data_IF_848780251634
#
_entry.id   IF_848780251634
#
_cell.length_a   1.000
_cell.length_b   1.000
_cell.length_c   1.000
_cell.angle_alpha   90.00
_cell.angle_beta   90.00
_cell.angle_gamma   90.00
#
_symmetry.space_group_name_H-M   'P 1'
#
loop_
_entity.id
_entity.type
_entity.pdbx_description
1 polymer ?
#
# COMPACT_ATOMS: atom_id res chain seq x y z
N UNK A 1 5.74 -8.25 60.13
CA UNK A 1 4.45 -7.97 59.10
C UNK A 1 4.43 -6.45 58.85
N UNK A 2 4.73 -6.31 57.85
CA UNK A 2 4.47 -4.66 57.70
C UNK A 2 3.21 -4.58 57.14
N UNK A 3 2.82 -3.18 57.61
CA UNK A 3 1.80 -2.19 57.62
C UNK A 3 0.89 -2.66 55.96
N UNK A 4 -0.03 -2.85 56.23
CA UNK A 4 -1.15 -2.53 54.58
C UNK A 4 -0.97 -1.39 53.92
N UNK A 5 -0.54 0.14 54.49
CA UNK A 5 -0.50 1.00 53.53
C UNK A 5 0.87 0.92 52.94
N UNK A 6 2.23 0.56 53.96
CA UNK A 6 3.21 0.43 53.54
C UNK A 6 3.37 -0.65 51.98
N UNK A 7 2.34 -1.65 51.96
CA UNK A 7 2.77 -2.62 50.82
C UNK A 7 1.84 -1.95 49.71
N UNK A 8 0.57 -1.52 50.06
CA UNK A 8 0.19 -0.68 48.96
C UNK A 8 0.51 0.25 48.73
N UNK A 9 1.41 1.51 49.17
CA UNK A 9 2.62 2.33 48.68
C UNK A 9 3.89 1.60 47.89
N UNK A 10 4.26 0.40 48.33
CA UNK A 10 5.33 -0.33 47.56
C UNK A 10 5.23 -0.89 46.46
N UNK A 11 3.71 -0.98 45.96
CA UNK A 11 2.90 -1.62 45.03
C UNK A 11 2.55 -0.50 43.93
N UNK A 12 2.07 0.30 44.47
CA UNK A 12 1.95 1.72 43.97
C UNK A 12 3.27 2.51 43.26
N UNK A 13 4.77 2.68 43.80
CA UNK A 13 5.90 2.62 43.53
C UNK A 13 6.39 1.93 42.21
N UNK A 14 6.15 0.53 42.55
CA UNK A 14 6.62 -0.42 41.46
C UNK A 14 5.64 -0.23 40.22
N UNK A 15 4.40 0.01 40.01
CA UNK A 15 3.43 0.12 38.72
C UNK A 15 3.67 1.86 38.29
N UNK A 16 4.13 2.30 38.76
CA UNK A 16 4.64 4.13 38.46
C UNK A 16 6.17 3.62 37.53
N UNK A 17 7.05 2.85 38.59
CA UNK A 17 8.54 2.38 37.27
C UNK A 17 8.07 1.81 36.57
N UNK A 18 7.17 0.65 36.36
CA UNK A 18 6.59 0.33 35.36
C UNK A 18 6.55 1.05 34.07
N UNK A 19 5.55 2.32 34.50
CA UNK A 19 4.90 2.62 33.70
C UNK A 19 5.65 3.73 33.01
N UNK A 20 6.71 4.12 33.82
CA UNK A 20 7.80 5.21 33.21
C UNK A 20 9.05 4.36 32.21
N UNK A 21 9.03 2.99 32.72
CA UNK A 21 9.97 2.26 31.86
C UNK A 21 9.10 1.86 30.38
N UNK A 22 8.28 1.45 30.63
CA UNK A 22 7.08 1.32 29.30
C UNK A 22 6.94 2.67 28.66
N UNK A 23 6.80 3.51 28.90
CA UNK A 23 7.02 5.07 27.94
C UNK A 23 8.49 5.46 27.91
N UNK A 24 9.60 5.10 28.52
CA UNK A 24 10.77 5.39 27.44
C UNK A 24 11.32 4.34 26.84
N UNK A 25 10.46 2.82 26.59
CA UNK A 25 10.92 1.94 25.78
C UNK A 25 9.92 2.51 24.06
N UNK A 26 8.42 3.52 24.44
CA UNK A 26 7.82 3.69 23.39
C UNK A 26 8.51 4.92 22.90
N UNK A 27 9.25 5.59 23.89
CA UNK A 27 9.94 7.11 23.07
C UNK A 27 11.19 6.31 22.26
N UNK A 28 11.60 5.25 22.49
CA UNK A 28 12.95 4.69 22.09
C UNK A 28 12.37 3.52 20.49
N UNK A 29 11.02 3.37 20.75
CA UNK A 29 10.79 2.24 19.43
C UNK A 29 10.24 3.52 18.50
N UNK A 30 9.96 4.55 19.02
CA UNK A 30 9.09 6.07 18.29
C UNK A 30 9.94 6.14 17.60
N UNK A 31 11.54 6.99 17.73
CA UNK A 31 12.26 7.61 17.35
C UNK A 31 13.44 6.34 16.44
N UNK A 32 13.04 5.49 16.60
CA UNK A 32 13.80 4.29 15.64
C UNK A 32 13.08 4.35 14.63
N UNK A 33 11.63 4.05 14.86
CA UNK A 33 10.30 4.23 13.45
C UNK A 33 10.73 5.79 12.46
N UNK A 34 11.12 6.69 13.09
CA UNK A 34 11.20 7.57 12.74
C UNK A 34 12.38 8.08 11.69
N UNK A 35 13.38 7.17 12.34
CA UNK A 35 15.06 7.59 11.81
C UNK A 35 14.69 6.08 10.44
N UNK A 36 13.90 5.35 10.61
CA UNK A 36 13.59 4.25 9.72
C UNK A 36 12.75 4.48 8.11
N UNK A 37 11.81 5.49 8.98
CA UNK A 37 10.93 6.46 8.07
C UNK A 37 11.64 7.23 6.89
N UNK A 38 12.57 8.04 7.49
CA UNK A 38 13.09 8.86 6.95
C UNK A 38 14.41 8.78 6.16
N UNK A 39 14.83 7.12 6.15
CA UNK A 39 15.74 6.14 5.64
C UNK A 39 14.94 5.98 4.09
N UNK A 40 13.66 5.42 4.43
CA UNK A 40 12.54 4.95 3.24
C UNK A 40 12.21 6.17 2.59
N UNK A 41 11.95 7.25 3.00
CA UNK A 41 11.80 8.51 2.19
C UNK A 41 12.70 9.14 1.00
N UNK A 42 14.11 8.50 2.01
CA UNK A 42 14.79 9.29 0.99
C UNK A 42 15.41 9.04 -0.19
N UNK A 43 15.05 7.35 -0.08
CA UNK A 43 15.09 6.12 -0.97
C UNK A 43 14.32 6.55 -2.34
N UNK A 44 12.49 6.56 -1.49
CA UNK A 44 11.71 7.08 -2.67
C UNK A 44 12.07 8.31 -3.12
N UNK A 45 12.13 9.31 -2.59
CA UNK A 45 12.90 10.62 -3.56
C UNK A 45 14.16 10.24 -4.19
N UNK A 46 15.05 9.16 -4.13
CA UNK A 46 16.15 9.46 -5.30
C UNK A 46 15.56 8.33 -6.50
N UNK A 47 14.39 7.67 -6.10
CA UNK A 47 13.97 6.74 -7.04
C UNK A 47 13.14 7.65 -7.76
N UNK A 48 12.58 8.96 -7.48
CA UNK A 48 11.60 9.76 -8.69
C UNK A 48 12.53 10.42 -9.06
N UNK A 49 13.87 10.93 -8.56
CA UNK A 49 14.68 11.44 -9.41
C UNK A 49 14.89 10.34 -10.07
N UNK A 50 15.46 9.55 -10.22
CA UNK A 50 16.40 8.64 -10.75
C UNK A 50 15.21 8.48 -12.22
N UNK A 51 13.97 8.64 -12.03
CA UNK A 51 12.41 8.15 -12.98
C UNK A 51 12.76 9.47 -13.91
N UNK A 52 12.80 10.65 -13.24
CA UNK A 52 12.74 11.82 -13.75
C UNK A 52 13.86 12.21 -14.68
N UNK A 53 15.23 11.63 -14.94
CA UNK A 53 16.71 11.85 -15.47
C UNK A 53 16.45 10.33 -16.50
N UNK A 54 15.22 9.28 -16.56
CA UNK A 54 15.23 8.67 -17.52
C UNK A 54 14.26 9.46 -18.70
N UNK A 55 13.10 10.09 -17.83
CA UNK A 55 12.07 10.28 -18.45
C UNK A 55 12.92 11.67 -19.35
N UNK A 56 13.95 12.38 -19.15
CA UNK A 56 14.32 13.61 -19.79
C UNK A 56 15.50 13.10 -20.47
N UNK A 57 16.26 11.46 -20.65
CA UNK A 57 16.76 11.40 -21.53
C UNK A 57 16.37 10.02 -22.31
N UNK A 58 14.68 10.19 -22.39
CA UNK A 58 14.26 9.42 -23.31
C UNK A 58 12.75 10.86 -23.92
N UNK A 59 13.19 11.67 -23.55
CA UNK A 59 12.70 13.16 -24.13
C UNK A 59 13.75 13.76 -24.80
N UNK A 60 14.79 13.21 -24.89
CA UNK A 60 16.26 13.79 -25.70
C UNK A 60 15.88 12.74 -27.25
N UNK A 61 14.70 12.12 -27.20
CA UNK A 61 14.40 11.25 -28.54
C UNK A 61 13.63 12.03 -29.53
N UNK A 62 13.94 13.46 -29.85
CA UNK A 62 12.91 14.19 -30.93
C UNK A 62 13.34 13.59 -32.44
N UNK A 63 12.91 12.47 -32.62
CA UNK A 63 12.45 12.15 -34.06
C UNK A 63 10.56 11.22 -34.15
N UNK A 64 9.60 12.07 -34.53
CA UNK A 64 8.57 11.51 -34.82
C UNK A 64 8.13 12.77 -35.90
N UNK A 65 7.80 11.77 -37.27
CA UNK A 65 7.18 10.72 -37.49
C UNK A 65 7.42 10.36 -38.97
N UNK A 66 7.79 8.85 -39.43
CA UNK A 66 7.28 8.74 -40.75
C UNK A 66 6.40 7.33 -40.41
N UNK A 67 5.26 7.41 -40.66
CA UNK A 67 4.33 6.16 -41.22
C UNK A 67 4.88 5.19 -42.09
N UNK A 68 4.43 4.19 -41.76
CA UNK A 68 3.57 3.07 -42.44
C UNK A 68 4.19 1.34 -42.27
N UNK A 69 2.90 1.07 -41.68
CA UNK A 69 3.37 -0.72 -42.03
C UNK A 69 3.86 -1.71 -42.02
N UNK A 70 3.40 -2.54 -41.14
CA UNK A 70 3.81 -4.14 -41.13
C UNK A 70 3.80 -4.73 -39.96
N UNK A 71 3.40 -5.47 -39.40
CA UNK A 71 3.29 -6.69 -38.22
C UNK A 71 3.38 -7.39 -39.37
N UNK A 72 4.18 -8.61 -39.38
CA UNK A 72 4.01 -9.69 -38.48
C UNK A 72 5.35 -10.21 -37.40
N UNK A 73 5.21 -10.85 -36.03
CA UNK A 73 5.22 -12.24 -35.87
C UNK A 73 6.67 -12.64 -35.40
N UNK A 74 7.22 -12.26 -33.92
CA UNK A 74 7.38 -13.62 -33.28
C UNK A 74 8.71 -14.19 -33.42
N UNK A 75 9.84 -13.37 -32.84
CA UNK A 75 11.12 -14.11 -32.21
C UNK A 75 11.48 -13.73 -30.86
N UNK A 76 11.59 -14.75 -29.71
CA UNK A 76 12.45 -14.65 -28.97
C UNK A 76 13.82 -14.08 -28.96
N UNK A 77 14.09 -13.70 -28.06
CA UNK A 77 15.74 -13.30 -27.41
C UNK A 77 16.04 -13.48 -26.27
N UNK A 78 16.17 -14.59 -25.64
CA UNK A 78 16.71 -14.71 -24.66
C UNK A 78 17.71 -13.92 -23.18
N UNK A 79 16.99 -12.97 -22.57
CA UNK A 79 18.69 -12.93 -21.65
C UNK A 79 18.61 -11.41 -21.64
N UNK A 80 17.48 -10.24 -22.00
CA UNK A 80 17.60 -8.69 -21.51
C UNK A 80 17.35 -8.99 -20.36
N UNK A 81 18.18 -8.75 -18.98
CA UNK A 81 17.70 -8.26 -18.31
C UNK A 81 17.16 -7.00 -17.82
N UNK A 82 15.68 -6.95 -18.22
CA UNK A 82 15.82 -5.39 -18.40
C UNK A 82 15.30 -4.52 -16.53
N UNK A 83 16.57 -4.13 -16.10
CA UNK A 83 16.29 -3.57 -14.76
C UNK A 83 15.80 -2.17 -15.63
N UNK A 84 14.61 -2.23 -15.29
CA UNK A 84 13.64 -1.15 -15.57
C UNK A 84 11.95 -1.29 -15.44
N UNK A 85 11.41 -0.50 -14.90
CA UNK A 85 9.66 -0.21 -14.36
C UNK A 85 9.46 -1.83 -13.53
N UNK A 86 9.31 -1.46 -12.35
CA UNK A 86 8.47 -2.45 -11.38
C UNK A 86 7.38 -2.21 -12.30
N UNK A 87 6.23 -3.08 -12.55
CA UNK A 87 5.26 -3.23 -13.41
C UNK A 87 3.80 -2.67 -12.56
N UNK A 88 2.84 -2.52 -12.10
CA UNK A 88 2.06 -2.97 -11.84
C UNK A 88 1.72 -4.08 -12.25
N UNK A 89 1.47 -5.61 -11.81
CA UNK A 89 1.01 -6.79 -12.23
C UNK A 89 -0.70 -6.50 -12.89
N UNK A 90 -1.02 -7.26 -13.26
CA UNK A 90 -2.42 -7.80 -14.34
C UNK A 90 -2.95 -8.25 -12.97
N UNK A 91 -3.87 -8.33 -12.35
CA UNK A 91 -4.93 -9.00 -11.49
C UNK A 91 -5.38 -10.52 -12.22
N UNK A 92 -4.73 -11.31 -11.10
CA UNK A 92 -5.29 -13.00 -11.57
C UNK A 92 -5.77 -13.69 -10.11
N UNK A 93 -6.64 -14.42 -10.01
CA UNK A 93 -6.80 -15.30 -8.73
C UNK A 93 -5.90 -15.58 -8.36
N UNK A 94 -5.67 -16.09 -7.07
CA UNK A 94 -4.65 -16.06 -5.93
C UNK A 94 -3.55 -14.89 -5.86
N UNK A 95 -3.74 -14.11 -6.17
CA UNK A 95 -2.54 -12.89 -6.42
C UNK A 95 -3.23 -11.95 -5.21
N UNK A 96 -2.37 -11.61 -4.01
CA UNK A 96 -2.89 -10.75 -2.76
C UNK A 96 -1.81 -9.31 -3.59
N UNK A 97 -2.62 -8.39 -2.68
CA UNK A 97 -2.18 -6.90 -2.34
C UNK A 97 -0.34 -6.96 -2.14
N UNK A 98 -0.07 -8.29 -1.82
CA UNK A 98 2.04 -8.41 -0.88
C UNK A 98 2.62 -7.75 -2.59
N UNK A 99 2.08 -8.57 -3.68
CA UNK A 99 3.02 -8.54 -4.58
C UNK A 99 3.31 -7.68 -5.53
N UNK A 100 2.02 -5.91 -5.21
CA UNK A 100 2.36 -5.08 -5.19
C UNK A 100 3.09 -3.84 -4.70
N UNK A 101 3.73 -3.12 -5.63
CA UNK A 101 4.70 -2.11 -4.60
C UNK A 101 4.64 -1.20 -3.40
N UNK A 102 4.91 -0.73 -2.63
CA UNK A 102 4.22 -0.22 -1.66
C UNK A 102 3.19 0.54 -1.40
N UNK A 103 3.52 1.75 -2.55
CA UNK A 103 2.47 2.84 -2.59
C UNK A 103 1.20 2.25 -3.52
N UNK A 104 1.03 1.15 -4.40
CA UNK A 104 0.02 0.62 -4.60
C UNK A 104 -0.76 -0.52 -3.15
N UNK A 105 -0.29 -1.33 -2.51
CA UNK A 105 -0.65 -1.67 -1.43
C UNK A 105 -1.64 -0.92 -0.26
N UNK A 106 -1.10 0.24 -0.12
CA UNK A 106 -1.18 1.24 1.14
C UNK A 106 -2.33 1.47 0.75
N UNK A 107 -2.82 1.98 -0.99
CA UNK A 107 -4.14 2.20 -1.46
C UNK A 107 -4.81 1.08 -1.52
N UNK A 108 -4.92 -0.38 -1.71
CA UNK A 108 -5.63 -1.16 -1.88
C UNK A 108 -6.17 -1.65 -0.57
N UNK A 109 -4.95 -1.53 1.02
CA UNK A 109 -5.47 -1.67 2.27
C UNK A 109 -6.35 -0.62 2.67
N UNK A 110 -6.44 0.72 2.49
CA UNK A 110 -7.28 1.77 2.10
C UNK A 110 -8.58 1.70 1.83
N UNK A 111 -8.67 1.29 0.75
CA UNK A 111 -10.08 0.77 -0.10
C UNK A 111 -10.57 -0.38 0.47
N UNK A 112 -9.66 -1.33 1.08
CA UNK A 112 -10.36 -2.69 1.31
C UNK A 112 -10.97 -2.30 3.05
N UNK A 113 -10.47 -1.42 3.89
CA UNK A 113 -10.79 -0.94 4.96
C UNK A 113 -12.26 -0.05 4.77
N UNK A 114 -12.56 0.57 3.67
CA UNK A 114 -13.00 1.19 3.10
C UNK A 114 -14.86 0.63 2.95
N UNK A 115 -15.69 0.82 3.86
CA UNK A 115 -17.55 -0.15 2.96
C UNK A 115 -17.59 0.61 2.07
N UNK A 116 -17.63 2.22 1.81
CA UNK A 116 -17.83 2.66 0.38
C UNK A 116 -16.72 3.65 -0.70
N UNK A 117 -17.35 2.83 -1.91
CA UNK A 117 -16.69 4.10 -2.67
C UNK A 117 -15.77 5.11 -2.53
N UNK A 118 -14.51 5.21 -2.53
CA UNK A 118 -13.57 6.83 -2.40
C UNK A 118 -12.92 7.01 -3.45
N UNK A 119 -12.62 8.61 -3.17
CA UNK A 119 -12.21 9.81 -4.39
C UNK A 119 -10.66 9.89 -3.42
N UNK A 120 -9.74 9.95 -4.58
CA UNK A 120 -8.16 9.89 -4.68
C UNK A 120 -8.18 11.64 -4.00
N UNK A 121 -8.47 12.31 -3.49
CA UNK A 121 -8.70 13.19 -2.35
C UNK A 121 -8.83 12.89 -0.73
N UNK A 122 -10.18 11.98 -0.83
CA UNK A 122 -10.17 10.97 0.62
C UNK A 122 -9.21 10.21 0.88
N UNK A 123 -8.05 9.33 0.00
CA UNK A 123 -7.06 8.26 -0.13
C UNK A 123 -6.09 8.65 0.00
N UNK A 124 -5.33 10.40 -0.73
CA UNK A 124 -4.22 10.68 0.09
C UNK A 124 -4.18 11.05 1.05
N UNK A 125 -4.59 11.05 2.16
CA UNK A 125 -4.24 11.88 3.49
C UNK A 125 -4.36 10.07 4.34
N UNK A 126 -4.93 9.43 4.02
CA UNK A 126 -4.73 7.82 4.52
C UNK A 126 -3.38 7.10 4.24
N UNK A 127 -3.11 7.45 3.27
CA UNK A 127 -1.55 6.67 2.82
C UNK A 127 -0.28 7.80 3.26
N UNK A 128 -0.87 8.92 4.15
CA UNK A 128 0.17 9.39 4.79
C UNK A 128 0.81 10.99 4.17
N UNK A 129 0.11 10.87 2.78
CA UNK A 129 0.16 12.12 2.18
C UNK A 129 -0.23 13.48 2.18
N UNK A 130 0.04 14.79 2.13
CA UNK A 130 -0.45 15.95 2.07
C UNK A 130 -1.48 15.98 1.15
N UNK A 131 -2.64 16.49 1.13
CA UNK A 131 -3.73 17.07 0.43
C UNK A 131 -3.70 18.13 -0.30
N UNK A 132 -2.84 17.89 -0.80
CA UNK A 132 -1.91 19.18 -2.30
C UNK A 132 -3.02 18.29 -3.97
N UNK A 133 -3.22 19.48 -4.51
CA UNK A 133 -3.12 18.79 -5.89
C UNK A 133 -2.34 17.99 -6.64
N UNK A 134 -0.80 18.03 -6.53
CA UNK A 134 -0.69 17.65 -7.57
C UNK A 134 -0.30 16.03 -6.70
N UNK A 135 -0.33 15.94 -5.54
CA UNK A 135 -0.38 14.63 -4.98
C UNK A 135 -2.07 14.26 -5.05
N UNK A 136 -2.92 14.54 -5.29
CA UNK A 136 -4.20 13.98 -5.29
C UNK A 136 -4.58 13.90 -6.88
N UNK A 137 -3.55 14.73 -7.80
CA UNK A 137 -4.06 14.03 -9.36
C UNK A 137 -2.68 12.98 -9.14
N UNK A 138 -1.52 12.63 -8.75
CA UNK A 138 -0.51 11.83 -8.85
C UNK A 138 -1.17 10.43 -8.23
N UNK A 139 -1.94 10.80 -7.11
CA UNK A 139 -2.77 9.52 -6.61
C UNK A 139 -3.59 8.93 -7.71
N UNK A 140 -4.52 9.99 -8.55
CA UNK A 140 -5.84 9.56 -9.43
C UNK A 140 -5.05 8.24 -10.25
N UNK A 141 -3.70 9.30 -11.10
CA UNK A 141 -3.36 8.26 -11.95
C UNK A 141 -2.40 7.12 -11.81
N UNK A 142 -2.84 6.58 -10.01
CA UNK A 142 -2.27 5.50 -9.49
C UNK A 142 -3.50 4.40 -9.70
N UNK A 143 -4.23 4.85 -9.42
CA UNK A 143 -5.86 4.17 -9.16
C UNK A 143 -6.48 4.01 -10.30
N UNK A 144 -6.24 4.84 -11.55
CA UNK A 144 -6.61 4.55 -12.48
C UNK A 144 -5.58 3.75 -13.16
N UNK A 145 -4.39 3.49 -13.09
CA UNK A 145 -3.77 2.13 -13.16
C UNK A 145 -3.97 0.64 -12.63
N UNK A 146 -4.95 0.94 -11.51
CA UNK A 146 -4.90 -0.42 -10.22
C UNK A 146 -6.45 -0.88 -11.09
N UNK A 147 -7.09 0.19 -11.72
CA UNK A 147 -8.20 -0.23 -12.46
C UNK A 147 -7.68 -0.85 -13.81
N UNK A 148 -6.91 0.27 -14.49
CA UNK A 148 -6.55 -0.71 -15.77
C UNK A 148 -5.96 -2.21 -15.70
N UNK A 149 -5.33 -2.50 -14.26
CA UNK A 149 -4.90 -4.07 -14.21
C UNK A 149 -5.84 -4.52 -13.60
N UNK A 150 -6.86 -4.30 -13.20
CA UNK A 150 -7.95 -5.57 -12.78
C UNK A 150 -8.44 -5.22 -11.46
N UNK A 151 -6.87 -4.27 -10.76
CA UNK A 151 -7.37 -4.46 -9.34
C UNK A 151 -8.31 -3.97 -8.12
N UNK A 152 -8.64 -2.76 -8.97
CA UNK A 152 -9.72 -1.49 -8.86
C UNK A 152 -10.63 -1.76 -9.49
N UNK A 153 -12.24 -1.39 -9.32
CA UNK A 153 -13.03 -0.73 -10.31
C UNK A 153 -13.35 0.50 -9.78
N UNK A 154 -13.63 1.17 -11.00
CA UNK A 154 -14.38 2.68 -10.87
C UNK A 154 -15.83 2.43 -11.57
N UNK A 155 -16.45 2.32 -10.62
CA UNK A 155 -18.15 2.36 -10.66
C UNK A 155 -18.94 3.64 -11.20
N UNK A 156 -18.32 4.71 -10.48
CA UNK A 156 -18.37 5.85 -11.03
C UNK A 156 -17.65 7.03 -10.72
N UNK A 157 -17.37 7.76 -12.35
CA UNK A 157 -16.42 8.90 -12.60
C UNK A 157 -15.78 9.43 -11.05
N UNK A 158 -14.38 8.97 -10.96
CA UNK A 158 -13.59 9.11 -9.93
C UNK A 158 -13.76 8.56 -8.32
N UNK A 159 -14.58 7.78 -8.02
CA UNK A 159 -15.02 6.70 -7.13
C UNK A 159 -14.32 5.17 -7.64
N UNK A 160 -13.37 5.06 -6.74
CA UNK A 160 -12.50 3.66 -6.82
C UNK A 160 -13.30 2.93 -5.00
N UNK A 161 -13.10 1.29 -5.61
CA UNK A 161 -13.68 0.55 -5.09
C UNK A 161 -12.57 -0.82 -5.20
N UNK A 162 -12.43 -1.76 -4.27
CA UNK A 162 -11.54 -2.98 -4.73
C UNK A 162 -12.88 -3.97 -5.37
N UNK A 163 -12.01 -4.33 -6.66
CA UNK A 163 -12.50 -5.23 -8.01
C UNK A 163 -13.03 -7.02 -7.24
N UNK A 164 -11.69 -7.44 -6.52
CA UNK A 164 -11.66 -8.65 -5.70
C UNK A 164 -11.77 -8.52 -4.05
N UNK A 165 -12.63 -8.00 -3.43
CA UNK A 165 -12.78 -7.59 -1.97
C UNK A 165 -12.52 -9.24 -1.16
N UNK A 166 -11.14 -10.02 -1.37
CA UNK A 166 -11.31 -11.42 -0.53
C UNK A 166 -11.43 -12.69 -1.30
N UNK A 167 -10.17 -13.11 -1.91
CA UNK A 167 -9.68 -14.37 -2.02
C UNK A 167 -8.43 -14.48 -0.33
N UNK A 168 -9.22 -14.60 0.99
CA UNK A 168 -8.07 -14.59 1.72
C UNK A 168 -8.76 -15.05 3.31
N UNK A 169 -9.95 -14.86 3.04
CA UNK A 169 -11.22 -15.87 4.27
C UNK A 169 -12.33 -16.32 3.59
N UNK A 170 -12.01 -17.39 3.52
CA UNK A 170 -13.17 -18.25 3.59
C UNK A 170 -14.33 -18.20 4.44
N UNK A 171 -15.42 -18.01 4.41
CA UNK A 171 -16.40 -18.42 5.11
C UNK A 171 -17.12 -19.74 5.64
N UNK A 172 -16.45 -20.17 6.38
CA UNK A 172 -16.94 -21.34 7.09
C UNK A 172 -18.45 -21.03 7.23
N UNK A 173 -18.64 -22.03 5.67
CA UNK A 173 -20.16 -22.06 5.48
C UNK A 173 -20.76 -23.49 6.30
N UNK A 174 -20.81 -23.54 7.70
CA UNK A 174 -21.72 -24.42 8.53
C UNK A 174 -23.02 -24.11 8.33
N UNK A 175 -23.38 -24.75 7.44
CA UNK A 175 -24.87 -24.99 7.48
C UNK A 175 -25.19 -26.39 7.08
N UNK A 176 -25.80 -27.25 8.61
CA UNK A 176 -26.54 -28.36 8.15
C UNK A 176 -25.76 -29.31 8.53
N UNK A 177 -25.91 -30.48 9.62
CA UNK A 177 -26.52 -31.66 9.59
C UNK A 177 -27.35 -31.39 10.78
N UNK A 178 -28.66 -31.49 10.55
CA UNK A 178 -29.92 -32.33 10.61
C UNK A 178 -29.84 -33.24 12.17
N UNK A 179 -30.72 -33.10 13.06
CA UNK A 179 -31.94 -33.65 13.63
C UNK A 179 -31.14 -34.89 14.65
N UNK A 180 -31.69 -34.26 15.48
CA UNK A 180 -33.00 -35.11 16.47
C UNK A 180 -33.91 -34.54 17.75
N UNK A 181 -35.19 -35.06 17.32
CA UNK A 181 -35.88 -35.02 18.22
C UNK A 181 -35.76 -35.65 19.74
N UNK A 182 -36.06 -34.85 20.84
CA UNK A 182 -36.69 -34.91 22.08
C UNK A 182 -36.99 -33.49 22.62
#
# INVERSE_FOLDING_TARGET
MGSLIGELEAREAAARAQVEALEAELARLTARLEDEREAWSRLRIARETVAEVIMDLNGSGATAPVASGVEPEKSVHPGGRVVGAITVPHWRQGLSAAVLPDVYRDIIEVLTDAEKPMQAKQIVPRIGLPAVTGKIEGTRGKLKRLVERGWLTEDKPGRFTVAHPGDGVEPVNSRNDKGSSL
#
